data_IF_402942282266
#
_entry.id   IF_402942282266
#
_cell.length_a   1.000
_cell.length_b   1.000
_cell.length_c   1.000
_cell.angle_alpha   90.00
_cell.angle_beta   90.00
_cell.angle_gamma   90.00
#
_symmetry.space_group_name_H-M   'P 1'
#
loop_
_entity.id
_entity.type
_entity.pdbx_description
1 polymer ?
#
# COMPACT_ATOMS: atom_id res chain seq x y z
N UNK A 1 -11.42 10.50 -3.72
CA UNK A 1 -11.06 9.15 -4.40
C UNK A 1 -9.82 9.32 -4.72
N UNK A 2 -9.04 10.09 -4.94
CA UNK A 2 -7.43 10.17 -5.41
C UNK A 2 -6.72 9.38 -4.32
N UNK A 3 -7.02 9.02 -3.16
CA UNK A 3 -5.98 7.53 -2.23
C UNK A 3 -6.13 6.29 -3.43
N UNK A 4 -7.26 5.86 -3.93
CA UNK A 4 -7.59 4.62 -4.77
C UNK A 4 -6.15 4.54 -6.20
N UNK A 5 -6.41 5.91 -6.69
CA UNK A 5 -5.60 5.85 -7.59
C UNK A 5 -4.62 5.64 -7.47
N UNK A 6 -3.64 6.71 -6.74
CA UNK A 6 -2.20 6.18 -6.28
C UNK A 6 -2.46 5.40 -5.29
N UNK A 7 -3.17 4.56 -5.23
CA UNK A 7 -2.92 2.72 -4.42
C UNK A 7 -2.84 2.09 -5.82
N UNK A 8 -3.55 2.63 -6.87
CA UNK A 8 -3.24 0.97 -7.76
C UNK A 8 -1.92 1.34 -8.95
N UNK A 9 -1.17 2.54 -8.23
CA UNK A 9 0.33 2.36 -8.53
C UNK A 9 1.56 1.85 -8.28
N UNK A 10 0.96 1.24 -6.91
CA UNK A 10 1.90 0.31 -6.25
C UNK A 10 1.73 -0.98 -6.78
N UNK A 11 3.48 -1.37 -6.32
CA UNK A 11 3.06 -3.01 -7.18
C UNK A 11 2.50 -3.58 -6.73
N UNK A 12 1.85 -4.58 -7.45
CA UNK A 12 0.94 -5.82 -6.90
C UNK A 12 0.80 -6.47 -5.92
N UNK A 13 1.82 -6.97 -5.41
CA UNK A 13 2.09 -7.09 -4.11
C UNK A 13 1.85 -6.73 -2.69
N UNK A 14 2.74 -5.13 -3.30
CA UNK A 14 2.48 -4.24 -1.65
C UNK A 14 1.18 -3.55 -1.97
N UNK A 15 0.45 -3.79 -2.89
CA UNK A 15 -0.91 -2.89 -3.22
C UNK A 15 -1.73 -3.95 -2.55
N UNK A 16 -1.97 -4.85 -2.59
CA UNK A 16 -2.40 -6.31 -2.26
C UNK A 16 -2.23 -6.69 -0.97
N UNK A 17 -1.02 -6.54 0.04
CA UNK A 17 -0.91 -6.56 1.08
C UNK A 17 -1.64 -5.42 2.01
N UNK A 18 -0.98 -4.37 1.91
CA UNK A 18 -1.95 -2.83 2.08
C UNK A 18 -3.63 -3.66 2.16
N UNK A 19 -4.11 -3.35 0.87
CA UNK A 19 -5.53 -3.98 1.02
C UNK A 19 -5.74 -4.75 1.73
N UNK A 20 -5.42 -6.15 1.97
CA UNK A 20 -5.95 -6.83 2.75
C UNK A 20 -5.48 -6.76 4.20
N UNK A 21 -4.13 -5.68 4.78
CA UNK A 21 -4.28 -5.40 5.61
C UNK A 21 -5.36 -4.06 6.28
N UNK A 22 -5.53 -3.01 5.74
CA UNK A 22 -6.17 -1.90 6.13
C UNK A 22 -7.61 -1.80 5.63
N UNK A 23 -8.32 -2.48 4.60
CA UNK A 23 -9.47 -2.65 4.26
C UNK A 23 -10.29 -3.91 4.90
N UNK A 24 -9.45 -5.51 4.97
CA UNK A 24 -10.10 -6.42 5.57
C UNK A 24 -9.36 -7.18 6.80
N UNK A 25 -8.56 -5.48 7.53
CA UNK A 25 -8.48 -5.83 8.87
C UNK A 25 -7.28 -7.00 9.12
N UNK A 26 -6.98 -8.00 8.02
CA UNK A 26 -6.10 -9.16 8.35
C UNK A 26 -5.18 -9.46 9.59
N UNK A 27 -4.57 -10.40 10.04
CA UNK A 27 -3.67 -10.45 10.88
C UNK A 27 -2.36 -10.89 9.75
N UNK A 28 -0.98 -10.74 9.90
CA UNK A 28 0.32 -10.78 9.14
C UNK A 28 0.50 -12.24 9.04
N UNK A 29 -0.30 -13.14 9.45
CA UNK A 29 0.34 -14.67 9.25
C UNK A 29 -1.08 -14.81 8.25
N UNK A 30 -2.45 -14.75 7.56
CA UNK A 30 -3.65 -14.53 7.55
C UNK A 30 -2.89 -14.17 6.06
N UNK A 31 -2.28 -12.87 5.79
CA UNK A 31 -1.90 -12.27 4.76
C UNK A 31 -0.59 -13.32 3.80
N UNK A 32 -0.28 -13.67 4.99
CA UNK A 32 1.01 -14.16 4.71
C UNK A 32 0.39 -15.48 3.63
N UNK A 33 -0.64 -16.29 4.18
CA UNK A 33 -1.51 -17.68 3.60
C UNK A 33 -1.92 -17.05 1.95
N UNK A 34 -2.13 -16.21 2.35
CA UNK A 34 -3.19 -15.49 1.16
C UNK A 34 -2.45 -15.35 -0.10
N UNK A 35 -1.26 -14.47 0.28
CA UNK A 35 -0.10 -13.91 -0.64
C UNK A 35 0.59 -15.16 -0.78
N UNK A 36 0.90 -16.56 -0.04
CA UNK A 36 2.00 -17.17 -0.19
C UNK A 36 3.64 -16.95 -0.10
N UNK A 37 3.61 -16.00 1.30
CA UNK A 37 4.65 -15.14 1.36
C UNK A 37 4.82 -15.42 3.08
N UNK A 38 6.42 -15.64 3.64
CA UNK A 38 6.62 -15.32 4.98
C UNK A 38 5.75 -14.61 5.70
N UNK A 39 5.57 -15.05 6.72
CA UNK A 39 5.06 -13.64 7.55
C UNK A 39 6.06 -12.18 7.82
N UNK A 40 7.39 -12.63 7.79
CA UNK A 40 8.09 -11.55 7.41
C UNK A 40 7.96 -10.69 6.50
N UNK A 41 8.12 -11.56 5.33
CA UNK A 41 7.78 -10.84 3.87
C UNK A 41 6.66 -9.40 3.37
N UNK A 42 5.99 -10.42 4.59
CA UNK A 42 4.59 -9.84 4.81
C UNK A 42 4.37 -8.24 5.26
N UNK A 43 4.94 -7.93 6.03
CA UNK A 43 5.77 -7.03 7.41
C UNK A 43 6.59 -5.91 6.19
N UNK A 44 7.44 -6.49 5.52
CA UNK A 44 8.20 -5.99 4.60
C UNK A 44 7.37 -5.67 3.76
N UNK A 45 6.07 -6.14 2.94
CA UNK A 45 5.34 -5.55 1.81
C UNK A 45 4.82 -3.99 2.36
N UNK A 46 4.39 -4.47 3.77
CA UNK A 46 3.55 -3.19 4.33
C UNK A 46 4.22 -2.13 4.45
N UNK A 47 5.00 -2.64 5.33
CA UNK A 47 5.99 -1.03 5.32
C UNK A 47 6.20 -0.45 3.72
N UNK A 48 6.76 -1.49 3.24
CA UNK A 48 7.01 -0.62 1.93
C UNK A 48 6.19 0.05 0.87
N UNK A 49 4.77 -0.52 1.18
CA UNK A 49 3.84 -0.05 0.74
C UNK A 49 3.18 0.69 1.18
N UNK A 50 2.84 0.96 2.22
CA UNK A 50 2.68 2.13 2.97
C UNK A 50 3.78 3.47 2.80
N UNK A 51 5.21 3.59 2.69
CA UNK A 51 6.37 4.73 2.51
C UNK A 51 5.85 4.78 0.78
N UNK A 52 5.51 4.26 -0.10
CA UNK A 52 5.73 4.57 -1.33
C UNK A 52 4.51 5.31 -1.55
N UNK A 53 3.48 4.73 -0.83
CA UNK A 53 1.69 5.29 -1.20
C UNK A 53 1.70 6.87 -0.37
N UNK A 54 2.39 7.44 0.97
CA UNK A 54 3.06 8.60 1.66
C UNK A 54 3.59 9.39 0.60
N UNK A 55 4.68 8.64 0.08
CA UNK A 55 5.76 9.49 -0.65
C UNK A 55 5.00 9.83 -2.38
N UNK A 56 3.79 9.09 -2.48
CA UNK A 56 3.06 9.52 -3.84
C UNK A 56 1.70 10.64 -3.31
N UNK A 57 1.28 10.14 -2.11
CA UNK A 57 0.35 11.00 -2.05
C UNK A 57 1.05 12.55 -1.81
N UNK A 58 2.10 12.58 -1.34
CA UNK A 58 2.21 13.79 -0.94
C UNK A 58 2.93 14.43 -2.40
N UNK A 59 3.39 13.76 -3.15
CA UNK A 59 3.77 14.43 -4.21
C UNK A 59 2.66 14.74 -5.13
N UNK A 60 1.46 13.89 -5.52
CA UNK A 60 0.43 14.59 -5.84
C UNK A 60 -0.69 15.68 -5.52
N UNK A 61 -0.31 15.55 -4.01
CA UNK A 61 -1.14 16.76 -3.18
C UNK A 61 0.05 18.32 -3.49
N UNK A 62 1.29 18.07 -3.45
CA UNK A 62 2.18 19.10 -3.95
C UNK A 62 1.95 19.89 -5.42
N UNK A 63 1.82 19.03 -6.45
CA UNK A 63 1.38 19.32 -7.97
C UNK A 63 -0.08 19.62 -7.73
N UNK A 64 -1.09 19.54 -6.52
CA UNK A 64 -1.93 20.33 -7.36
C UNK A 64 -1.73 21.95 -6.60
N UNK A 65 -1.10 21.87 -5.25
CA UNK A 65 -1.17 23.34 -5.14
C UNK A 65 -0.03 24.02 -6.04
N UNK A 66 0.89 23.98 -6.93
CA UNK A 66 1.53 24.14 -7.90
C UNK A 66 0.95 24.58 -9.27
N UNK A 67 -0.29 24.05 -9.78
CA UNK A 67 -1.36 24.35 -10.64
C UNK A 67 -2.26 25.00 -10.68
N UNK A 68 -2.77 26.10 -9.27
CA UNK A 68 -4.05 26.81 -9.07
C UNK A 68 -2.81 27.86 -8.86
#
# INVERSE_FOLDING_TARGET
HFVRAELDLLPAQEREALRLKVDEHLTYDAIAKILGVARGTVGWLVHRGMQRLSNRLEKATANTEVQS
#
